data_IF_900065055124
#
_entry.id   IF_900065055124
#
_cell.length_a   1.000
_cell.length_b   1.000
_cell.length_c   1.000
_cell.angle_alpha   90.00
_cell.angle_beta   90.00
_cell.angle_gamma   90.00
#
_symmetry.space_group_name_H-M   'P 1'
#
loop_
_entity.id
_entity.type
_entity.pdbx_description
1 polymer ?
#
# COMPACT_ATOMS: atom_id res chain seq x y z
N UNK A 1 24.97 1.33 -6.79
CA UNK A 1 24.10 1.18 -5.28
C UNK A 1 22.87 0.97 -5.92
N UNK A 2 22.43 -0.49 -5.40
CA UNK A 2 21.00 -0.36 -5.70
C UNK A 2 19.17 0.11 -4.69
N UNK A 3 20.11 0.76 -3.90
CA UNK A 3 18.66 1.44 -3.20
C UNK A 3 17.74 2.22 -3.79
N UNK A 4 17.74 2.75 -5.07
CA UNK A 4 17.24 3.38 -6.34
C UNK A 4 16.17 2.84 -7.02
N UNK A 5 16.32 1.26 -6.97
CA UNK A 5 15.54 0.13 -7.36
C UNK A 5 14.15 0.30 -6.54
N UNK A 6 14.52 0.06 -5.24
CA UNK A 6 14.06 0.16 -3.95
C UNK A 6 12.85 0.99 -3.64
N UNK A 7 13.71 2.18 -4.06
CA UNK A 7 12.78 3.79 -4.00
C UNK A 7 11.63 4.02 -5.02
N UNK A 8 11.97 3.61 -6.16
CA UNK A 8 11.18 3.45 -7.33
C UNK A 8 10.13 2.67 -7.14
N UNK A 9 10.81 1.25 -6.85
CA UNK A 9 9.18 -0.15 -6.52
C UNK A 9 8.26 0.92 -5.34
N UNK A 10 8.84 1.19 -4.29
CA UNK A 10 8.39 1.97 -3.20
C UNK A 10 6.99 3.15 -3.46
N UNK A 11 7.68 3.86 -4.22
CA UNK A 11 7.21 5.29 -4.62
C UNK A 11 5.78 4.87 -5.72
N UNK A 12 6.15 3.42 -6.47
CA UNK A 12 4.96 2.99 -7.35
C UNK A 12 4.09 2.36 -6.65
N UNK A 13 4.42 1.54 -5.73
CA UNK A 13 3.70 0.83 -5.12
C UNK A 13 2.48 1.52 -3.95
N UNK A 14 3.06 2.73 -3.04
CA UNK A 14 2.23 3.65 -2.48
C UNK A 14 1.52 4.27 -3.44
N UNK A 15 1.28 4.74 -4.63
CA UNK A 15 0.49 5.24 -5.69
C UNK A 15 -0.28 4.08 -6.29
N UNK A 16 -0.21 2.91 -6.16
CA UNK A 16 -0.63 1.89 -6.72
C UNK A 16 -1.70 1.43 -5.71
N UNK A 17 -1.63 1.62 -4.02
CA UNK A 17 -2.04 1.55 -3.16
C UNK A 17 -2.97 2.46 -2.75
N UNK A 18 -2.57 3.63 -2.47
CA UNK A 18 -3.71 5.27 -2.50
C UNK A 18 -4.61 4.50 -3.97
N UNK A 19 -4.49 4.61 -4.99
CA UNK A 19 -5.26 4.37 -6.10
C UNK A 19 -6.34 2.39 -5.72
N UNK A 20 -6.01 1.92 -5.28
CA UNK A 20 -6.62 0.60 -4.98
C UNK A 20 -7.48 1.22 -3.79
N UNK A 21 -6.94 1.53 -2.34
CA UNK A 21 -7.96 2.42 -1.60
C UNK A 21 -9.02 3.21 -2.43
N UNK A 22 -8.63 4.02 -3.24
CA UNK A 22 -9.89 4.98 -4.27
C UNK A 22 -10.96 3.93 -5.14
N UNK A 23 -10.40 2.94 -5.19
CA UNK A 23 -11.18 1.97 -5.83
C UNK A 23 -12.19 1.30 -5.08
N UNK A 24 -11.33 0.96 -3.97
CA UNK A 24 -12.44 -0.11 -3.15
C UNK A 24 -13.39 0.81 -2.13
N UNK A 25 -13.38 2.15 -2.04
CA UNK A 25 -14.02 2.93 -1.69
C UNK A 25 -14.84 3.10 -2.52
N UNK A 26 -14.93 3.77 -3.99
CA UNK A 26 -15.92 4.00 -4.51
C UNK A 26 -16.80 3.06 -5.01
N UNK A 27 -16.49 1.34 -5.35
CA UNK A 27 -16.54 0.46 -5.34
C UNK A 27 -17.58 -0.38 -4.19
N UNK A 28 -17.49 0.05 -3.13
CA UNK A 28 -18.30 -0.55 -1.88
C UNK A 28 -18.75 0.09 -1.01
N UNK A 29 -19.22 1.71 -1.61
CA UNK A 29 -19.88 3.01 -1.11
C UNK A 29 -20.94 2.64 -0.23
N UNK A 30 -21.76 1.53 -0.13
CA UNK A 30 -22.64 0.92 0.70
C UNK A 30 -22.11 0.43 2.11
N UNK A 31 -21.25 0.46 2.11
CA UNK A 31 -20.63 0.43 3.45
C UNK A 31 -19.57 1.56 4.11
N UNK A 32 -20.15 1.87 4.78
CA UNK A 32 -19.47 3.76 5.13
C UNK A 32 -18.65 3.60 5.73
N UNK A 33 -17.88 2.39 6.35
CA UNK A 33 -16.62 2.60 7.02
C UNK A 33 -15.41 1.98 6.38
N UNK A 34 -15.81 1.21 4.98
CA UNK A 34 -14.78 1.31 4.03
C UNK A 34 -14.85 2.42 3.05
N UNK A 35 -15.79 3.18 2.80
CA UNK A 35 -15.80 4.54 1.85
C UNK A 35 -15.05 5.33 2.70
N UNK A 36 -14.71 5.81 4.05
CA UNK A 36 -14.43 6.85 4.52
C UNK A 36 -13.22 6.48 4.60
N UNK A 37 -12.41 5.50 5.17
CA UNK A 37 -11.52 5.30 5.56
C UNK A 37 -10.35 4.57 4.84
N UNK A 38 -11.40 3.81 3.51
CA UNK A 38 -9.98 3.67 2.41
C UNK A 38 -9.89 5.13 1.82
N UNK A 39 -10.63 6.46 1.84
CA UNK A 39 -10.27 7.46 1.54
C UNK A 39 -9.31 8.55 2.36
N UNK A 40 -9.22 7.95 3.26
CA UNK A 40 -8.46 8.47 4.93
C UNK A 40 -7.32 7.82 4.13
N UNK A 41 -6.82 6.30 4.34
CA UNK A 41 -5.79 5.73 3.85
C UNK A 41 -4.89 6.13 2.59
N UNK A 42 -5.98 6.42 1.26
CA UNK A 42 -5.66 6.89 0.24
C UNK A 42 -5.00 8.03 0.67
N UNK A 43 -5.52 9.55 0.83
CA UNK A 43 -4.22 10.26 1.66
C UNK A 43 -3.27 9.80 2.09
N UNK A 44 -3.03 8.76 3.26
CA UNK A 44 -1.63 8.40 3.66
C UNK A 44 -0.70 7.98 2.86
N UNK A 45 -1.04 7.41 1.82
CA UNK A 45 0.05 6.81 1.19
C UNK A 45 0.60 7.92 0.22
N UNK A 46 -0.66 8.99 0.11
CA UNK A 46 0.21 9.96 -1.07
C UNK A 46 0.93 10.76 -0.28
N UNK A 47 0.51 10.91 0.75
CA UNK A 47 1.83 11.42 2.31
C UNK A 47 3.24 10.74 2.16
N UNK A 48 2.55 9.56 2.08
CA UNK A 48 4.34 8.48 2.30
C UNK A 48 4.94 9.24 0.80
N UNK A 49 4.60 8.84 -0.44
CA UNK A 49 5.38 9.50 -1.41
C UNK A 49 5.42 10.70 -1.63
N UNK A 50 4.54 11.69 -1.15
CA UNK A 50 5.78 12.95 -0.78
C UNK A 50 6.34 13.40 0.21
N UNK A 51 6.77 12.62 1.31
CA UNK A 51 7.43 12.18 2.11
C UNK A 51 9.15 11.59 1.93
N UNK A 52 8.84 10.79 0.61
CA UNK A 52 10.14 10.01 -0.26
C UNK A 52 10.28 10.72 -1.25
N UNK A 53 9.95 11.81 -1.64
CA UNK A 53 10.52 12.97 -2.37
C UNK A 53 12.44 13.92 -2.30
N UNK A 54 12.68 14.19 -1.12
CA UNK A 54 13.18 14.33 -1.07
C UNK A 54 14.12 13.21 -1.12
N UNK A 55 14.34 12.06 -0.72
CA UNK A 55 15.32 10.65 -0.77
C UNK A 55 15.25 10.29 -2.30
N UNK A 56 14.22 10.39 -2.77
CA UNK A 56 14.37 9.98 -4.24
C UNK A 56 15.27 11.76 -5.01
N UNK A 57 15.49 12.42 -4.72
CA UNK A 57 16.21 13.49 -4.97
C UNK A 57 17.45 13.05 -4.99
N UNK A 58 17.92 12.56 -3.96
CA UNK A 58 19.52 12.40 -2.95
C UNK A 58 19.74 11.21 -4.07
N UNK A 59 19.14 9.74 -3.59
CA UNK A 59 19.69 8.68 -4.50
C UNK A 59 18.86 7.96 -5.71
N UNK A 60 18.60 9.29 -6.16
CA UNK A 60 17.77 8.56 -7.78
C UNK A 60 16.74 7.69 -7.10
N UNK A 61 15.82 7.58 -8.04
CA UNK A 61 14.76 6.29 -8.42
C UNK A 61 15.14 5.59 -9.69
N UNK A 62 14.57 4.12 -10.28
CA UNK A 62 14.57 3.61 -11.39
C UNK A 62 13.12 3.89 -11.97
N UNK A 63 12.94 3.92 -12.88
CA UNK A 63 11.77 3.55 -13.67
C UNK A 63 11.57 2.28 -14.11
N UNK A 64 10.97 1.17 -13.92
CA UNK A 64 10.18 0.27 -14.47
C UNK A 64 10.40 -0.58 -15.26
N UNK A 65 11.32 0.08 -16.07
CA UNK A 65 11.60 -0.83 -17.67
C UNK A 65 13.05 -1.26 -17.33
N UNK A 66 13.68 -1.13 -16.39
CA UNK A 66 15.21 -1.74 -16.01
C UNK A 66 14.52 -2.85 -15.00
N UNK A 67 13.78 -3.34 -14.42
CA UNK A 67 13.33 -4.39 -13.70
C UNK A 67 12.72 -5.78 -13.98
N UNK A 68 13.78 -6.72 -13.65
CA UNK A 68 13.09 -8.39 -13.85
C UNK A 68 11.30 -8.39 -13.06
N UNK A 69 10.70 -7.91 -14.12
CA UNK A 69 9.44 -8.08 -14.34
C UNK A 69 8.35 -9.50 -13.62
N UNK A 70 8.65 -9.37 -12.19
CA UNK A 70 7.72 -10.34 -11.10
C UNK A 70 7.16 -9.44 -10.18
N UNK A 71 7.82 -7.93 -9.71
CA UNK A 71 7.07 -7.01 -8.48
C UNK A 71 5.94 -5.99 -9.31
N UNK A 72 5.11 -6.23 -10.00
CA UNK A 72 4.18 -5.31 -10.15
C UNK A 72 3.22 -5.45 -8.95
N UNK A 73 3.20 -3.89 -8.67
CA UNK A 73 1.91 -3.16 -7.80
C UNK A 73 0.59 -2.74 -9.01
N UNK A 74 -0.15 -3.52 -9.26
CA UNK A 74 -0.75 -2.92 -10.54
C UNK A 74 -1.56 -2.51 -9.30
N UNK A 75 -2.42 -1.34 -9.28
CA UNK A 75 -3.68 -0.64 -8.82
C UNK A 75 -5.04 -1.60 -9.08
N UNK A 76 -5.58 -1.59 -8.28
CA UNK A 76 -7.13 -2.04 -8.76
C UNK A 76 -7.60 -1.25 -9.71
N UNK A 77 -7.80 -1.74 -10.85
CA UNK A 77 -8.56 -1.12 -12.13
C UNK A 77 -10.45 -1.31 -11.83
N UNK A 78 -11.03 -1.98 -11.09
CA UNK A 78 -12.10 -2.19 -11.13
C UNK A 78 -12.56 -3.07 -9.38
N UNK A 79 -13.47 -2.89 -9.38
CA UNK A 79 -14.09 -3.67 -8.18
C UNK A 79 -14.65 -5.23 -8.61
N UNK A 80 -15.76 -5.56 -7.43
CA UNK A 80 -16.00 -6.94 -7.65
C UNK A 80 -17.08 -6.63 -7.45
N UNK A 81 -18.62 -7.15 -7.63
CA UNK A 81 -20.03 -6.93 -7.05
C UNK A 81 -19.79 -7.70 -5.33
N UNK A 82 -21.26 -7.66 -5.16
CA UNK A 82 -21.65 -8.53 -3.91
C UNK A 82 -20.84 -9.04 -2.63
N UNK A 83 -21.36 -9.64 -1.85
CA UNK A 83 -20.69 -9.45 -0.24
C UNK A 83 -18.91 -10.55 -0.39
N UNK A 84 -19.02 -11.40 -1.54
CA UNK A 84 -17.61 -11.63 -1.81
C UNK A 84 -16.38 -10.86 -2.70
N UNK A 85 -17.42 -9.73 -3.39
CA UNK A 85 -16.37 -9.32 -3.72
C UNK A 85 -15.63 -8.04 -3.24
N UNK A 86 -16.64 -7.57 -2.16
CA UNK A 86 -15.70 -7.02 -0.75
C UNK A 86 -14.68 -7.93 -0.42
N UNK A 87 -14.48 -8.89 0.14
CA UNK A 87 -13.88 -10.08 0.70
C UNK A 87 -12.22 -10.00 -0.24
N UNK A 88 -12.63 -9.94 -1.19
CA UNK A 88 -11.51 -9.92 -2.66
C UNK A 88 -11.04 -8.78 -3.20
N UNK A 89 -11.25 -7.82 -2.73
CA UNK A 89 -10.93 -6.63 -2.77
C UNK A 89 -10.28 -5.96 -1.72
N UNK A 90 -10.76 -6.23 -0.50
CA UNK A 90 -9.96 -6.59 0.54
C UNK A 90 -8.34 -7.23 0.53
N UNK A 91 -8.44 -8.18 0.17
CA UNK A 91 -7.27 -9.44 -0.07
C UNK A 91 -6.60 -8.45 -0.68
N UNK A 92 -6.97 -8.32 -2.03
CA UNK A 92 -6.08 -7.49 -2.79
C UNK A 92 -5.41 -6.10 -2.43
N UNK A 93 -6.03 -5.60 -1.64
CA UNK A 93 -5.41 -4.79 -0.75
C UNK A 93 -4.13 -4.88 0.11
N UNK A 94 -4.65 -5.66 0.94
CA UNK A 94 -3.80 -6.61 1.45
C UNK A 94 -2.44 -6.73 1.01
N UNK A 95 -2.45 -7.42 -0.01
CA UNK A 95 -1.08 -7.84 -1.31
C UNK A 95 -0.62 -6.52 -1.26
N UNK A 96 -1.30 -5.78 -1.88
CA UNK A 96 -0.66 -4.33 -1.79
C UNK A 96 0.44 -4.20 -0.80
N UNK A 97 -0.52 -3.61 0.31
CA UNK A 97 0.20 -3.27 1.44
C UNK A 97 1.06 -4.26 1.96
N UNK A 98 1.12 -5.07 1.73
CA UNK A 98 2.37 -6.23 2.12
C UNK A 98 3.14 -6.00 1.90
N UNK A 99 3.33 -5.71 0.15
CA UNK A 99 4.37 -5.24 -0.34
C UNK A 99 4.78 -4.02 -0.26
N UNK A 100 4.25 -2.82 0.24
CA UNK A 100 4.36 -1.37 0.64
C UNK A 100 5.31 -1.68 1.66
N UNK A 101 4.89 -2.64 2.94
CA UNK A 101 5.70 -2.65 4.23
C UNK A 101 7.01 -3.44 3.96
N UNK A 102 7.23 -4.66 3.17
CA UNK A 102 7.71 -5.35 3.19
C UNK A 102 9.21 -4.05 2.51
N UNK A 103 8.82 -3.11 1.45
CA UNK A 103 9.76 -2.50 0.90
C UNK A 103 10.11 -1.82 1.51
N UNK A 104 9.42 -0.96 2.75
CA UNK A 104 10.09 -0.30 3.86
C UNK A 104 10.58 -0.72 4.46
N UNK A 105 10.49 -2.12 4.64
CA UNK A 105 11.42 -3.03 5.46
C UNK A 105 13.10 -2.65 4.77
N UNK A 106 12.72 -3.20 3.94
CA UNK A 106 14.05 -3.51 3.11
C UNK A 106 14.97 -1.97 2.78
N UNK A 107 14.17 -0.70 2.58
CA UNK A 107 14.58 0.33 2.28
C UNK A 107 15.54 0.84 3.57
N UNK A 108 14.79 0.56 5.04
CA UNK A 108 14.83 0.87 6.47
C UNK A 108 16.46 0.45 6.48
N UNK A 109 17.03 -1.12 6.16
CA UNK A 109 17.65 -1.62 5.94
C UNK A 109 19.16 -0.64 5.59
N UNK A 110 18.99 -0.37 4.87
CA UNK A 110 19.49 0.29 3.35
C UNK A 110 20.17 1.72 4.43
N UNK A 111 19.11 2.03 4.74
CA UNK A 111 19.34 3.60 5.38
C UNK A 111 20.38 3.14 6.78
N UNK A 112 19.98 2.37 7.68
CA UNK A 112 20.73 1.94 8.15
C UNK A 112 22.44 1.54 7.91
N UNK A 113 22.62 0.79 6.98
CA UNK A 113 23.68 0.44 6.33
C UNK A 113 24.67 1.95 6.35
N UNK A 114 23.83 2.77 5.28
CA UNK A 114 24.28 4.18 5.46
C UNK A 114 24.37 5.16 6.13
N UNK A 115 23.70 4.88 7.41
CA UNK A 115 23.64 5.92 8.24
C UNK A 115 22.38 7.16 8.22
N UNK A 116 21.87 6.92 6.91
CA UNK A 116 21.15 8.45 7.10
C UNK A 116 19.72 8.29 7.73
N UNK A 117 19.87 9.18 9.02
CA UNK A 117 18.85 9.59 9.72
C UNK A 117 17.99 10.14 9.67
N UNK A 118 17.54 11.17 8.14
CA UNK A 118 16.61 11.51 7.66
C UNK A 118 16.05 10.05 6.90
N UNK A 119 16.93 9.43 5.82
CA UNK A 119 16.10 7.99 5.56
C UNK A 119 15.66 7.95 6.46
N UNK A 120 15.96 7.54 7.53
CA UNK A 120 15.61 6.36 8.86
C UNK A 120 14.34 7.10 9.28
N UNK A 121 14.29 8.08 9.42
CA UNK A 121 13.03 8.85 10.20
C UNK A 121 11.73 8.80 9.35
N UNK A 122 11.81 8.91 7.64
CA UNK A 122 10.87 9.03 6.95
C UNK A 122 10.23 7.48 6.78
N UNK A 123 10.90 6.28 7.00
CA UNK A 123 10.85 5.34 6.88
C UNK A 123 10.13 4.76 8.54
N UNK A 124 10.71 4.88 9.19
CA UNK A 124 10.12 4.89 10.73
C UNK A 124 8.71 5.64 10.84
N UNK A 125 8.53 5.92 10.30
CA UNK A 125 6.76 6.73 10.47
C UNK A 125 6.21 6.58 9.07
N UNK A 126 6.38 6.35 7.79
CA UNK A 126 5.39 5.44 6.77
C UNK A 126 5.10 4.01 6.87
N UNK A 127 6.59 3.57 7.54
CA UNK A 127 6.28 1.97 7.81
C UNK A 127 5.03 1.77 9.07
N UNK A 128 5.43 2.65 10.18
CA UNK A 128 4.38 2.53 11.49
C UNK A 128 3.04 2.94 11.02
N UNK A 129 2.61 4.11 9.72
CA UNK A 129 1.36 4.22 9.22
C UNK A 129 1.02 2.74 8.28
N UNK A 130 1.70 2.36 7.64
CA UNK A 130 1.47 1.10 6.47
C UNK A 130 0.88 -0.29 7.48
N UNK A 131 1.47 -0.58 8.85
CA UNK A 131 1.78 -1.47 9.64
C UNK A 131 -0.40 -1.19 10.02
N UNK A 132 -0.23 -0.24 10.54
CA UNK A 132 -1.39 0.14 11.04
C UNK A 132 -2.88 -0.08 9.71
N UNK A 133 -2.36 0.43 8.67
CA UNK A 133 -3.37 0.38 7.59
C UNK A 133 -3.54 -1.21 7.39
N UNK A 134 -2.41 -2.18 7.61
CA UNK A 134 -3.03 -3.50 7.44
C UNK A 134 -3.24 -4.17 8.51
N UNK A 135 -3.72 -3.58 9.55
CA UNK A 135 -4.04 -3.93 11.05
C UNK A 135 -5.33 -4.16 10.62
N UNK A 136 -5.65 -2.72 10.01
CA UNK A 136 -6.99 -2.32 9.68
C UNK A 136 -7.72 -3.15 8.87
N UNK A 137 -6.99 -3.43 7.48
CA UNK A 137 -7.40 -3.98 6.59
C UNK A 137 -7.74 -5.91 6.99
N UNK A 138 -6.70 -5.94 7.54
CA UNK A 138 -6.82 -7.61 8.07
C UNK A 138 -8.24 -7.71 9.32
N UNK A 139 -8.12 -6.74 10.36
CA UNK A 139 -9.62 -6.52 10.78
C UNK A 139 -10.70 -6.54 9.98
N UNK A 140 -10.95 -5.83 9.02
CA UNK A 140 -12.34 -5.42 8.13
C UNK A 140 -12.31 -6.77 7.89
N UNK A 141 -11.51 -7.68 7.06
CA UNK A 141 -11.61 -8.41 6.27
C UNK A 141 -12.01 -9.72 7.00
N UNK A 142 -11.50 -9.91 8.33
CA UNK A 142 -12.37 -11.19 9.82
C UNK A 142 -13.49 -10.59 9.84
N UNK A 143 -14.24 -9.07 9.65
CA UNK A 143 -15.34 -8.75 10.21
C UNK A 143 -16.09 -9.80 8.80
N UNK A 144 -15.75 -9.37 7.71
CA UNK A 144 -17.08 -9.82 6.71
C UNK A 144 -16.85 -11.21 6.37
N UNK A 145 -15.77 -11.93 6.62
CA UNK A 145 -15.28 -12.96 6.12
C UNK A 145 -16.70 -13.88 6.78
N UNK A 146 -17.41 -14.21 7.55
CA UNK A 146 -18.88 -14.98 7.80
C UNK A 146 -19.87 -14.44 7.08
N UNK A 147 -20.20 -13.32 6.83
CA UNK A 147 -21.28 -12.82 6.41
C UNK A 147 -21.39 -12.78 4.67
N UNK A 148 -20.19 -12.85 4.32
CA UNK A 148 -20.01 -12.69 3.03
C UNK A 148 -19.83 -14.65 2.75
N UNK A 149 -19.60 -15.72 3.35
CA UNK A 149 -19.07 -16.88 3.04
C UNK A 149 -20.60 -18.02 3.38
N UNK A 150 -21.05 -17.44 4.32
CA UNK A 150 -22.28 -17.97 5.23
C UNK A 150 -23.27 -17.47 5.00
N UNK A 151 -24.11 -16.51 4.48
CA UNK A 151 -25.11 -15.81 4.61
C UNK A 151 -25.48 -15.30 3.29
N UNK A 152 -24.83 -14.48 2.55
CA UNK A 152 -24.73 -14.50 0.96
C UNK A 152 -24.95 -15.33 -0.13
N UNK A 153 -24.87 -16.61 0.33
CA UNK A 153 -24.87 -17.78 -0.04
C UNK A 153 -26.63 -17.83 -0.23
#
# INVERSE_FOLDING_TARGET
>A
MQLPVYLGLLHRSEAALAESFRQVAEGHGEEPDVFHLCHTLAGQCDEHAAALAPVVERYGEVDSDDEPERLHADALSSTREGPVGLLRDLQDLCLIGTLVDLSWMVVRQAGLGLRDEELLAVVDRCSTETETQLSWLRTRLKQAAPQALIVAS
#
